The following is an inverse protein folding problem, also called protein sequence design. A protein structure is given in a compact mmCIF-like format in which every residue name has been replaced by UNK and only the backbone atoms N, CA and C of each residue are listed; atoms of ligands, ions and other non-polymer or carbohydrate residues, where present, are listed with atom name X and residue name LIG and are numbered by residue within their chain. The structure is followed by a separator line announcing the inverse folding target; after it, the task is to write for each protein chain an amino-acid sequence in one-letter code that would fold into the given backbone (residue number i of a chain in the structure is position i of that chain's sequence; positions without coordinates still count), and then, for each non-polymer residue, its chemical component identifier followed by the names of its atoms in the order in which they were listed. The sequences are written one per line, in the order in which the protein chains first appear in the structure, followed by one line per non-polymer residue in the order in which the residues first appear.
data_IF_807486347498
#
_entry.id   IF_807486347498
#
_cell.length_a   1.000
_cell.length_b   1.000
_cell.length_c   1.000
_cell.angle_alpha   90.00
_cell.angle_beta   90.00
_cell.angle_gamma   90.00
#
_symmetry.space_group_name_H-M   'P 1'
#
loop_
_entity.id
_entity.type
_entity.pdbx_description
1 polymer ?
#
# COMPACT_ATOMS: atom_id res chain seq x y z
N UNK A 1 -30.70 0.02 -42.06
CA UNK A 1 -30.01 -0.32 -43.48
C UNK A 1 -28.85 -0.11 -43.49
N UNK A 2 -28.08 -1.20 -43.30
CA UNK A 2 -27.33 -2.04 -44.17
C UNK A 2 -26.22 -1.34 -44.71
N UNK A 3 -25.11 -1.80 -44.49
CA UNK A 3 -24.25 -2.70 -44.79
C UNK A 3 -22.78 -3.47 -44.53
N UNK A 4 -23.14 -4.73 -44.77
CA UNK A 4 -21.38 -5.28 -44.47
C UNK A 4 -20.33 -4.94 -45.11
N UNK A 5 -18.81 -5.02 -44.78
CA UNK A 5 -18.20 -5.77 -45.03
C UNK A 5 -16.92 -6.37 -44.69
N UNK A 6 -16.83 -7.84 -44.42
CA UNK A 6 -15.24 -8.32 -44.26
C UNK A 6 -14.17 -8.77 -44.85
N UNK A 7 -13.37 -8.50 -44.92
CA UNK A 7 -12.33 -9.72 -45.25
C UNK A 7 -11.15 -9.85 -44.66
N UNK A 8 -10.58 -11.22 -43.76
CA UNK A 8 -10.31 -12.54 -43.86
C UNK A 8 -8.58 -12.10 -44.75
N UNK A 9 -7.84 -12.68 -44.22
CA UNK A 9 -6.91 -13.41 -44.11
C UNK A 9 -5.50 -13.33 -43.35
N UNK A 10 -5.49 -14.59 -42.82
CA UNK A 10 -3.78 -14.89 -41.99
C UNK A 10 -2.93 -15.17 -43.22
N UNK A 11 -1.53 -15.36 -43.34
CA UNK A 11 -1.13 -16.00 -41.79
C UNK A 11 0.81 -15.75 -41.61
N UNK A 12 1.56 -16.56 -40.69
CA UNK A 12 2.05 -17.11 -40.44
C UNK A 12 3.42 -15.86 -40.07
N UNK A 13 4.12 -16.54 -38.25
CA UNK A 13 4.11 -17.46 -37.73
C UNK A 13 5.45 -16.85 -36.95
N UNK A 14 5.98 -18.22 -35.72
CA UNK A 14 6.80 -18.51 -34.95
C UNK A 14 7.34 -17.28 -34.14
N UNK A 15 7.56 -17.15 -32.76
CA UNK A 15 8.25 -18.87 -31.78
C UNK A 15 8.43 -18.74 -30.52
N UNK A 16 7.80 -19.43 -29.72
CA UNK A 16 8.65 -20.25 -28.66
C UNK A 16 8.55 -19.86 -27.40
N UNK A 17 8.39 -21.03 -26.62
CA UNK A 17 8.42 -21.35 -24.88
C UNK A 17 7.72 -20.44 -24.00
N UNK A 18 6.68 -21.15 -23.27
CA UNK A 18 6.86 -22.12 -22.33
C UNK A 18 7.22 -21.66 -20.62
N UNK A 19 5.47 -21.94 -20.00
CA UNK A 19 5.83 -22.10 -18.87
C UNK A 19 4.47 -22.88 -18.47
N UNK A 20 4.45 -23.68 -17.41
CA UNK A 20 3.53 -24.27 -16.82
C UNK A 20 2.41 -23.58 -15.57
N UNK A 21 1.39 -23.60 -15.33
CA UNK A 21 0.80 -24.12 -14.45
C UNK A 21 -0.41 -24.28 -14.09
N UNK A 22 -1.32 -25.48 -14.11
CA UNK A 22 -2.45 -26.02 -13.34
C UNK A 22 -3.79 -25.48 -13.51
N UNK A 23 -4.88 -26.17 -14.13
CA UNK A 23 -5.91 -26.08 -14.62
C UNK A 23 -6.11 -27.06 -12.85
N UNK A 24 -6.61 -26.48 -11.81
CA UNK A 24 -7.58 -27.11 -11.35
C UNK A 24 -9.35 -26.49 -11.48
N UNK A 25 -10.05 -28.13 -11.79
CA UNK A 25 -11.40 -27.79 -11.89
C UNK A 25 -11.73 -27.78 -9.99
N UNK A 26 -12.80 -27.48 -9.70
CA UNK A 26 -13.20 -27.91 -8.54
C UNK A 26 -13.29 -29.57 -8.22
N UNK A 27 -12.81 -29.78 -7.85
CA UNK A 27 -13.26 -31.66 -7.21
C UNK A 27 -14.60 -31.30 -6.17
N UNK A 28 -15.39 -31.76 -7.10
CA UNK A 28 -16.75 -32.24 -6.16
C UNK A 28 -16.40 -33.20 -5.26
N UNK A 29 -16.37 -33.24 -4.12
CA UNK A 29 -15.89 -34.03 -3.05
C UNK A 29 -16.97 -35.28 -3.11
N UNK A 30 -16.25 -36.58 -2.84
CA UNK A 30 -17.24 -37.95 -3.02
C UNK A 30 -18.51 -37.65 -1.72
N UNK A 31 -17.97 -36.91 -0.90
CA UNK A 31 -19.41 -37.11 -0.07
C UNK A 31 -20.87 -35.45 -0.44
N UNK A 32 -19.94 -34.77 -0.80
CA UNK A 32 -21.00 -34.10 -2.32
C UNK A 32 -21.98 -35.03 -2.61
N UNK A 33 -21.07 -35.84 -3.14
CA UNK A 33 -21.76 -36.52 -4.71
C UNK A 33 -22.51 -37.49 -3.76
N UNK A 34 -22.55 -38.17 -2.51
CA UNK A 34 -22.95 -38.90 -1.86
C UNK A 34 -24.34 -38.48 -1.10
N UNK A 35 -24.05 -37.27 -0.68
CA UNK A 35 -25.10 -36.30 -0.23
C UNK A 35 -26.52 -35.74 -0.99
N UNK A 36 -26.15 -35.79 -2.40
CA UNK A 36 -26.89 -35.47 -3.05
C UNK A 36 -27.42 -36.76 -3.94
N UNK A 37 -26.86 -38.07 -3.81
CA UNK A 37 -27.37 -39.19 -4.65
C UNK A 37 -28.32 -39.64 -3.21
N UNK A 38 -28.40 -39.39 -1.61
CA UNK A 38 -29.06 -39.62 -0.68
C UNK A 38 -30.31 -38.76 -1.07
N UNK A 39 -30.18 -37.43 -1.29
CA UNK A 39 -31.41 -36.57 -1.39
C UNK A 39 -32.21 -37.33 -2.43
N UNK A 40 -31.62 -37.54 -4.11
CA UNK A 40 -31.99 -38.08 -4.68
C UNK A 40 -32.66 -39.66 -4.35
N UNK A 41 -32.48 -40.48 -3.82
CA UNK A 41 -32.77 -41.55 -3.59
C UNK A 41 -34.09 -41.58 -2.00
N UNK A 42 -33.62 -40.12 -1.16
CA UNK A 42 -34.91 -40.43 -0.71
C UNK A 42 -35.95 -39.78 -1.47
N UNK A 43 -35.98 -38.87 -2.21
CA UNK A 43 -37.43 -37.96 -2.82
C UNK A 43 -37.81 -39.54 -3.78
N UNK A 44 -36.84 -40.80 -4.65
CA UNK A 44 -37.47 -41.41 -5.05
C UNK A 44 -38.07 -42.06 -4.29
N UNK A 45 -37.58 -42.60 -3.04
CA UNK A 45 -38.38 -43.48 -1.90
C UNK A 45 -39.50 -43.00 -1.50
N UNK A 46 -40.10 -41.89 -1.35
CA UNK A 46 -41.10 -40.84 -1.11
C UNK A 46 -42.26 -41.16 -2.07
N UNK A 47 -41.62 -40.85 -2.97
CA UNK A 47 -42.40 -40.50 -4.37
C UNK A 47 -42.77 -42.30 -5.34
N UNK A 48 -42.05 -43.80 -4.75
CA UNK A 48 -42.41 -45.10 -4.95
C UNK A 48 -43.58 -45.05 -3.56
N UNK A 49 -43.17 -44.91 -2.30
CA UNK A 49 -44.27 -44.93 -1.21
C UNK A 49 -45.46 -44.07 -1.03
N UNK A 50 -45.47 -43.36 -2.13
CA UNK A 50 -46.89 -42.71 -2.09
C UNK A 50 -47.53 -43.31 -3.69
N UNK A 51 -46.95 -43.65 -4.45
CA UNK A 51 -47.30 -44.60 -5.71
C UNK A 51 -47.43 -45.87 -4.87
N UNK A 52 -46.58 -46.42 -4.10
CA UNK A 52 -47.31 -47.96 -3.28
C UNK A 52 -48.41 -47.48 -2.36
N UNK A 53 -48.53 -46.84 -1.63
CA UNK A 53 -49.84 -46.41 -0.75
C UNK A 53 -51.25 -46.61 -1.73
N UNK A 54 -50.92 -45.30 -2.26
CA UNK A 54 -51.55 -45.00 -3.32
C UNK A 54 -52.54 -46.24 -4.19
N UNK A 55 -51.78 -47.36 -4.94
CA UNK A 55 -52.00 -48.38 -5.21
C UNK A 55 -52.79 -49.34 -3.83
N UNK A 56 -52.21 -49.26 -2.78
CA UNK A 56 -52.50 -50.09 -1.66
C UNK A 56 -54.31 -49.24 -1.85
N UNK A 57 -54.17 -48.23 -1.92
CA UNK A 57 -55.57 -47.51 -0.97
C UNK A 57 -56.59 -47.44 -2.32
N UNK A 58 -55.95 -47.82 -3.58
CA UNK A 58 -57.02 -48.20 -5.13
C UNK A 58 -57.19 -49.60 -4.72
N UNK A 59 -55.98 -50.65 -4.49
CA UNK A 59 -56.91 -51.89 -3.74
C UNK A 59 -58.25 -51.92 -2.63
N UNK A 60 -57.84 -51.23 -1.87
CA UNK A 60 -58.17 -51.53 -0.92
C UNK A 60 -59.74 -50.91 -0.75
N UNK A 61 -59.87 -49.58 -1.36
CA UNK A 61 -61.53 -49.49 -2.43
C UNK A 61 -62.18 -50.13 -2.82
N UNK A 62 -61.19 -50.78 -3.96
CA UNK A 62 -61.63 -51.87 -5.19
C UNK A 62 -62.30 -53.09 -3.74
N UNK A 63 -61.43 -53.70 -3.20
CA UNK A 63 -62.06 -54.84 -2.08
C UNK A 63 -63.26 -54.27 -1.27
N UNK A 64 -62.98 -52.99 -0.71
CA UNK A 64 -64.01 -52.53 -0.32
C UNK A 64 -65.69 -52.31 -0.71
N UNK A 65 -64.91 -51.52 -2.60
CA UNK A 65 -66.27 -51.89 -3.07
C UNK A 65 -66.99 -52.95 -3.39
N UNK A 66 -66.64 -54.19 -4.11
CA UNK A 66 -66.71 -55.57 -3.80
C UNK A 66 -67.31 -56.32 -2.69
N UNK A 67 -67.01 -55.82 -1.52
CA UNK A 67 -67.74 -56.29 -0.30
C UNK A 67 -68.75 -55.20 0.11
N UNK A 68 -69.21 -54.26 -0.05
CA UNK A 68 -70.30 -53.43 -0.22
C UNK A 68 -70.89 -54.01 -1.19
N UNK A 69 -70.69 -54.50 -2.50
CA UNK A 69 -71.61 -55.43 -3.28
C UNK A 69 -72.16 -56.40 -2.86
N UNK A 70 -71.19 -57.72 -2.28
CA UNK A 70 -71.74 -58.39 -1.94
C UNK A 70 -72.43 -58.99 -0.12
N UNK A 71 -71.97 -57.24 0.47
CA UNK A 71 -73.47 -57.23 1.33
C UNK A 71 -74.61 -56.92 1.37
N UNK A 72 -74.68 -55.95 -0.09
CA UNK A 72 -75.83 -55.68 -0.68
C UNK A 72 -76.49 -57.03 -0.95
N UNK A 73 -76.22 -57.87 -2.15
CA UNK A 73 -76.22 -58.97 -2.34
C UNK A 73 -76.85 -60.02 -1.29
N UNK A 74 -76.01 -60.27 -0.07
CA UNK A 74 -76.47 -61.03 1.18
C UNK A 74 -77.72 -60.13 1.92
N UNK A 75 -77.72 -58.92 1.87
CA UNK A 75 -78.92 -57.87 2.28
C UNK A 75 -80.18 -57.93 1.41
N UNK A 76 -80.01 -58.17 0.37
CA UNK A 76 -81.47 -58.23 -0.43
C UNK A 76 -82.07 -59.58 -0.16
N UNK A 77 -80.68 -60.78 -0.04
CA UNK A 77 -80.91 -62.38 0.01
C UNK A 77 -81.19 -62.57 1.56
N UNK A 78 -81.33 -61.72 2.63
CA UNK A 78 -81.78 -61.53 3.82
C UNK A 78 -83.12 -61.53 3.54
N UNK A 79 -83.52 -59.88 2.96
CA UNK A 79 -84.65 -59.11 3.25
C UNK A 79 -85.85 -60.05 2.14
N UNK A 80 -85.24 -61.31 1.63
CA UNK A 80 -85.75 -61.62 0.46
C UNK A 80 -86.15 -62.99 0.99
N UNK A 81 -85.46 -63.86 1.49
CA UNK A 81 -85.42 -64.98 1.87
C UNK A 81 -85.84 -65.51 3.53
N UNK A 82 -86.26 -64.78 4.27
CA UNK A 82 -87.38 -64.39 5.20
C UNK A 82 -88.88 -64.93 4.37
N UNK A 83 -89.25 -66.27 4.54
CA UNK A 83 -90.42 -66.66 4.20
C UNK A 83 -91.10 -67.93 5.19
N UNK A 84 -91.13 -68.23 6.57
CA UNK A 84 -92.00 -68.29 6.70
C UNK A 84 -92.42 -68.24 8.50
N UNK A 85 -93.45 -67.38 8.32
CA UNK A 85 -94.76 -67.26 8.05
C UNK A 85 -95.63 -66.41 7.85
N UNK A 86 -96.84 -66.93 7.38
CA UNK A 86 -98.39 -66.15 7.29
C UNK A 86 -98.20 -64.95 5.79
N UNK A 87 -98.94 -65.08 5.31
CA UNK A 87 -100.13 -64.21 3.96
C UNK A 87 -100.46 -63.24 4.77
N UNK A 88 -99.57 -61.99 4.23
CA UNK A 88 -100.26 -61.10 4.74
C UNK A 88 -99.80 -59.44 3.64
N UNK A 89 -100.56 -58.97 2.76
CA UNK A 89 -100.60 -57.91 1.82
C UNK A 89 -99.82 -56.62 2.02
N UNK A 90 -99.24 -56.28 3.15
CA UNK A 90 -98.19 -55.33 3.02
C UNK A 90 -97.13 -55.68 2.83
N UNK A 91 -96.71 -56.51 2.51
CA UNK A 91 -95.31 -56.89 2.62
C UNK A 91 -94.92 -56.64 0.94
N UNK A 92 -95.55 -56.89 -0.09
CA UNK A 92 -95.15 -56.68 -1.33
C UNK A 92 -95.73 -55.11 -2.21
N UNK A 93 -96.38 -54.14 -1.23
CA UNK A 93 -95.97 -52.71 -1.40
C UNK A 93 -95.42 -52.09 -0.92
N UNK A 94 -94.67 -52.39 0.32
CA UNK A 94 -92.93 -52.19 0.87
C UNK A 94 -91.80 -52.13 0.19
N UNK A 95 -91.91 -53.33 -0.13
CA UNK A 95 -90.46 -53.48 -1.65
C UNK A 95 -90.18 -52.42 -2.59
N UNK A 96 -90.85 -51.55 -3.14
CA UNK A 96 -90.49 -50.69 -3.87
C UNK A 96 -89.86 -49.56 -3.48
N UNK A 97 -90.53 -49.09 -2.45
CA UNK A 97 -89.61 -47.72 -1.43
C UNK A 97 -88.25 -48.18 -0.77
N UNK A 98 -88.21 -49.29 -0.13
CA UNK A 98 -86.93 -49.45 0.59
C UNK A 98 -85.98 -50.18 -0.08
N UNK A 99 -86.09 -50.32 -1.69
CA UNK A 99 -84.92 -50.71 -2.41
C UNK A 99 -84.46 -48.88 -3.28
N UNK A 100 -85.80 -48.34 -3.56
CA UNK A 100 -84.97 -46.87 -3.82
C UNK A 100 -84.33 -46.36 -2.54
N UNK A 101 -84.63 -46.35 -1.81
CA UNK A 101 -83.94 -45.16 -1.03
C UNK A 101 -82.68 -46.24 -0.65
N UNK A 102 -82.48 -47.38 -0.82
CA UNK A 102 -80.94 -48.29 -0.75
C UNK A 102 -80.04 -47.72 -2.11
N UNK A 103 -80.66 -47.44 -3.18
CA UNK A 103 -79.94 -47.11 -4.38
C UNK A 103 -79.68 -45.48 -4.14
N UNK A 104 -80.76 -44.64 -3.88
CA UNK A 104 -80.11 -43.51 -3.26
C UNK A 104 -79.12 -43.08 -2.32
N UNK A 105 -78.69 -43.99 -1.38
CA UNK A 105 -77.97 -43.82 -0.40
C UNK A 105 -76.66 -44.04 -0.59
N UNK A 106 -76.95 -45.64 -1.45
CA UNK A 106 -75.63 -45.98 -2.13
C UNK A 106 -74.96 -45.05 -3.61
N UNK A 107 -75.79 -44.60 -4.16
CA UNK A 107 -75.25 -43.44 -5.29
C UNK A 107 -74.99 -41.76 -4.50
N UNK A 108 -75.42 -41.59 -3.60
CA UNK A 108 -74.39 -40.53 -2.57
C UNK A 108 -73.36 -40.53 -2.27
N UNK A 109 -73.20 -42.31 -1.68
CA UNK A 109 -71.38 -42.63 -0.87
C UNK A 109 -70.74 -42.91 -2.08
N UNK A 110 -70.81 -42.92 -3.09
CA UNK A 110 -70.12 -43.32 -4.52
C UNK A 110 -69.77 -42.05 -4.74
N UNK A 111 -70.66 -41.03 -5.03
CA UNK A 111 -70.59 -40.03 -5.77
C UNK A 111 -69.74 -39.04 -4.61
N UNK A 112 -69.81 -38.74 -3.37
CA UNK A 112 -69.07 -38.02 -2.63
C UNK A 112 -67.70 -38.65 -2.10
N UNK A 113 -67.68 -39.86 -1.88
CA UNK A 113 -66.42 -40.52 -1.95
C UNK A 113 -65.30 -40.40 -3.20
N UNK A 114 -65.89 -40.39 -4.50
CA UNK A 114 -65.77 -40.18 -5.31
C UNK A 114 -65.12 -38.96 -5.83
N UNK A 115 -65.90 -37.67 -5.39
CA UNK A 115 -65.64 -36.28 -5.16
C UNK A 115 -64.13 -35.82 -4.23
N UNK A 116 -64.19 -36.50 -2.66
CA UNK A 116 -63.12 -36.83 -1.97
C UNK A 116 -61.65 -36.42 -2.60
N UNK A 117 -61.45 -38.15 -3.48
CA UNK A 117 -60.57 -38.32 -3.93
C UNK A 117 -60.01 -37.33 -5.51
N UNK A 118 -61.04 -36.87 -5.69
CA UNK A 118 -61.04 -35.78 -7.29
C UNK A 118 -60.53 -34.50 -6.30
N UNK A 119 -60.73 -34.06 -5.49
CA UNK A 119 -60.87 -32.90 -4.89
C UNK A 119 -59.27 -32.38 -4.78
N UNK A 120 -58.46 -31.78 -4.99
CA UNK A 120 -56.93 -31.18 -4.75
C UNK A 120 -57.46 -30.05 -3.65
N UNK A 121 -56.62 -31.06 -2.69
CA UNK A 121 -56.74 -30.23 -1.32
C UNK A 121 -55.01 -29.57 -1.17
N UNK A 122 -55.37 -27.91 -1.97
CA UNK A 122 -53.73 -27.45 -2.21
C UNK A 122 -53.63 -26.60 -0.36
N UNK A 123 -52.72 -27.39 -0.02
CA UNK A 123 -51.72 -26.82 1.25
C UNK A 123 -51.15 -26.04 0.78
N UNK A 124 -51.83 -24.46 1.16
CA UNK A 124 -50.98 -23.52 1.22
C UNK A 124 -50.10 -23.42 2.47
N UNK A 125 -49.02 -24.12 2.59
CA UNK A 125 -47.85 -23.80 3.61
C UNK A 125 -46.96 -22.67 3.29
N UNK A 126 -47.41 -21.58 4.00
CA UNK A 126 -46.09 -20.35 3.38
C UNK A 126 -45.20 -20.86 4.71
N UNK A 127 -43.74 -21.38 4.41
CA UNK A 127 -42.60 -21.23 4.91
C UNK A 127 -41.87 -19.89 4.97
N UNK A 128 -41.59 -19.13 6.21
CA UNK A 128 -40.79 -18.22 6.25
C UNK A 128 -39.16 -18.70 6.34
N UNK A 129 -38.65 -18.49 4.98
CA UNK A 129 -37.01 -18.36 4.97
C UNK A 129 -36.71 -17.43 5.51
N UNK A 130 -35.38 -17.39 6.17
CA UNK A 130 -34.49 -16.59 5.89
C UNK A 130 -33.18 -16.90 5.45
N UNK A 131 -32.87 -15.57 4.38
CA UNK A 131 -31.29 -15.65 3.85
C UNK A 131 -30.36 -15.29 4.91
N UNK A 132 -29.58 -16.52 5.60
CA UNK A 132 -28.27 -15.80 6.37
C UNK A 132 -27.02 -16.37 5.41
N UNK A 133 -25.93 -15.05 5.91
CA UNK A 133 -25.09 -14.63 4.72
C UNK A 133 -23.63 -16.25 5.50
N UNK A 134 -23.27 -17.26 4.92
CA UNK A 134 -22.54 -17.73 5.40
C UNK A 134 -21.37 -17.51 5.16
N UNK A 135 -20.87 -16.32 4.92
CA UNK A 135 -19.87 -15.66 4.96
C UNK A 135 -19.25 -14.68 6.19
N UNK A 136 -17.79 -14.99 6.53
CA UNK A 136 -17.68 -13.88 7.41
C UNK A 136 -17.11 -12.76 6.87
N UNK A 137 -18.26 -12.16 7.52
CA UNK A 137 -17.96 -10.16 6.88
C UNK A 137 -16.69 -9.89 7.45
N UNK A 138 -16.51 -9.19 6.65
CA UNK A 138 -14.82 -8.44 6.66
C UNK A 138 -15.20 -6.77 6.82
N UNK A 139 -14.66 -6.11 8.06
CA UNK A 139 -14.92 -4.61 8.29
C UNK A 139 -13.81 -4.24 7.22
N UNK A 140 -13.95 -3.29 6.53
CA UNK A 140 -12.81 -2.42 5.78
C UNK A 140 -12.81 -0.84 6.64
N UNK A 141 -11.55 -0.87 6.88
CA UNK A 141 -11.27 0.74 7.52
C UNK A 141 -10.29 1.28 6.80
N UNK A 142 -10.30 2.38 6.71
CA UNK A 142 -8.62 3.01 6.62
C UNK A 142 -8.36 3.13 7.57
N UNK A 143 -6.82 2.85 7.44
CA UNK A 143 -5.72 2.92 8.75
C UNK A 143 -5.63 3.99 9.37
N UNK A 144 -5.38 4.89 8.45
CA UNK A 144 -5.26 6.55 8.70
C UNK A 144 -6.32 7.56 8.84
N UNK A 145 -7.64 7.34 8.58
CA UNK A 145 -8.60 7.65 8.74
C UNK A 145 -8.66 9.02 7.04
N UNK A 146 -9.41 10.05 7.41
CA UNK A 146 -9.47 10.97 6.68
C UNK A 146 -10.68 11.09 5.85
N UNK A 147 -11.07 12.63 5.58
CA UNK A 147 -12.62 13.15 4.77
C UNK A 147 -12.77 11.94 3.13
N UNK A 148 -14.08 11.23 3.19
CA UNK A 148 -14.65 10.46 2.04
C UNK A 148 -14.77 11.80 0.59
N UNK A 149 -14.24 11.57 -0.11
CA UNK A 149 -14.43 12.23 -1.35
C UNK A 149 -15.64 11.70 -2.68
N UNK A 150 -15.79 10.18 -2.40
CA UNK A 150 -16.49 9.57 -3.56
C UNK A 150 -16.44 8.22 -2.76
N UNK A 151 -17.90 7.53 -3.03
CA UNK A 151 -18.13 5.94 -2.60
C UNK A 151 -18.57 5.65 -4.11
N UNK A 152 -17.80 4.73 -4.63
CA UNK A 152 -18.03 3.68 -5.84
C UNK A 152 -18.91 2.64 -5.58
N UNK A 153 -19.36 2.20 -4.35
CA UNK A 153 -20.33 0.92 -4.32
C UNK A 153 -21.54 1.74 -3.49
N UNK A 154 -22.53 0.88 -4.18
CA UNK A 154 -23.50 1.06 -3.24
C UNK A 154 -24.39 -0.55 -2.75
N UNK A 155 -25.28 -0.40 -1.18
CA UNK A 155 -25.25 -1.69 -0.63
C UNK A 155 -26.17 -2.60 -1.71
N UNK A 156 -25.72 -3.88 -1.91
CA UNK A 156 -25.96 -5.09 -2.38
C UNK A 156 -24.96 -5.01 -3.75
N UNK A 157 -24.24 -4.03 -4.35
CA UNK A 157 -23.29 -4.67 -4.97
C UNK A 157 -22.42 -5.74 -4.73
N UNK A 158 -22.05 -5.78 -5.99
CA UNK A 158 -20.98 -7.38 -6.34
C UNK A 158 -19.38 -6.72 -6.45
N UNK A 159 -18.73 -6.46 -5.48
CA UNK A 159 -17.51 -6.27 -5.60
C UNK A 159 -16.34 -7.14 -6.14
N UNK A 160 -15.34 -7.30 -6.35
CA UNK A 160 -14.31 -7.78 -6.61
C UNK A 160 -12.72 -7.45 -5.79
N UNK A 161 -11.65 -8.27 -5.71
CA UNK A 161 -10.79 -8.00 -4.96
C UNK A 161 -9.84 -6.78 -5.19
N UNK A 162 -9.85 -5.56 -5.05
CA UNK A 162 -9.26 -5.06 -5.46
C UNK A 162 -9.80 -3.46 -6.39
N UNK A 163 -11.04 -3.74 -6.17
CA UNK A 163 -11.92 -2.74 -6.80
C UNK A 163 -11.71 -1.44 -5.82
N UNK A 164 -12.01 -0.30 -6.63
CA UNK A 164 -12.23 1.00 -5.64
C UNK A 164 -13.49 0.95 -4.76
N UNK A 165 -13.50 1.01 -3.39
CA UNK A 165 -14.94 1.30 -2.78
C UNK A 165 -15.05 2.61 -2.23
N UNK A 166 -14.06 3.18 -2.17
CA UNK A 166 -14.02 4.69 -1.57
C UNK A 166 -12.90 5.64 -1.55
N UNK A 167 -12.93 6.27 -2.43
CA UNK A 167 -11.93 7.50 -2.76
C UNK A 167 -11.86 8.78 -1.56
N UNK A 168 -10.86 8.93 -0.85
CA UNK A 168 -10.84 9.50 0.40
C UNK A 168 -9.92 10.81 -0.46
N UNK A 169 -10.46 12.11 -0.02
CA UNK A 169 -9.21 13.31 -0.01
C UNK A 169 -8.55 13.31 -0.02
N UNK A 170 -7.54 13.62 -1.58
CA UNK A 170 -5.87 13.55 -1.33
C UNK A 170 -5.38 14.62 -1.11
N UNK A 171 -6.02 15.54 -0.96
CA UNK A 171 -5.66 17.41 -0.66
C UNK A 171 -4.50 17.31 -0.02
N UNK A 172 -4.95 16.65 1.10
CA UNK A 172 -3.47 16.78 2.38
C UNK A 172 -2.92 15.86 2.49
N UNK A 173 -2.66 14.76 1.93
CA UNK A 173 -1.39 13.54 1.49
C UNK A 173 -0.76 13.92 0.37
N UNK A 174 -1.58 15.27 -0.49
CA UNK A 174 -0.66 15.69 -1.89
C UNK A 174 0.35 16.44 -1.56
N UNK A 175 -0.46 17.57 -0.63
CA UNK A 175 0.43 18.76 0.00
C UNK A 175 1.51 18.00 0.53
N UNK A 176 1.50 17.31 1.41
CA UNK A 176 2.64 16.84 2.26
C UNK A 176 3.53 16.22 1.48
N UNK A 177 3.14 15.37 0.17
CA UNK A 177 3.94 14.82 -0.43
C UNK A 177 5.16 16.25 -0.75
N UNK A 178 4.30 16.58 -1.68
CA UNK A 178 5.06 17.90 -2.31
C UNK A 178 6.01 18.61 -1.85
N UNK A 179 5.72 19.32 -0.43
CA UNK A 179 6.57 19.91 0.68
C UNK A 179 7.45 18.58 1.10
N UNK A 180 7.73 17.31 0.88
CA UNK A 180 8.78 16.60 1.64
C UNK A 180 9.19 16.07 0.04
N UNK A 181 8.70 16.02 -1.11
CA UNK A 181 9.36 16.24 -2.49
C UNK A 181 10.38 17.27 -2.38
N UNK A 182 9.89 18.57 -2.17
CA UNK A 182 10.63 19.48 -2.75
C UNK A 182 11.73 19.79 -1.57
N UNK A 183 11.28 19.70 -0.73
CA UNK A 183 12.67 19.48 0.60
C UNK A 183 13.61 18.42 -0.17
N UNK A 184 13.13 17.15 -0.12
CA UNK A 184 14.33 15.98 -1.34
C UNK A 184 14.94 16.91 -2.29
N UNK A 185 13.98 17.52 -2.81
CA UNK A 185 15.08 18.03 -4.30
C UNK A 185 16.11 19.19 -3.47
N UNK A 186 15.79 20.04 -2.55
CA UNK A 186 16.78 21.13 -2.23
C UNK A 186 18.21 20.22 -1.19
N UNK A 187 17.61 18.97 -0.55
CA UNK A 187 19.01 18.60 -0.56
C UNK A 187 19.80 17.97 -1.14
N UNK A 188 19.08 17.58 -2.51
CA UNK A 188 19.85 16.73 -3.01
C UNK A 188 20.56 17.91 -3.98
N UNK A 189 20.38 18.90 -4.64
CA UNK A 189 20.84 20.12 -5.34
C UNK A 189 22.16 20.42 -3.89
N UNK A 190 21.40 21.08 -2.86
CA UNK A 190 22.90 20.96 -1.99
C UNK A 190 23.73 20.03 -1.16
N UNK A 191 23.52 19.09 -1.40
CA UNK A 191 24.21 18.03 -1.23
C UNK A 191 25.32 17.91 -2.79
N UNK A 192 25.36 18.27 -4.11
CA UNK A 192 25.61 18.06 -5.26
C UNK A 192 26.90 18.97 -5.03
N UNK A 193 26.33 20.89 -4.46
CA UNK A 193 27.18 21.49 -4.44
C UNK A 193 28.37 21.24 -3.69
N UNK A 194 27.90 20.29 -2.13
CA UNK A 194 28.86 20.65 -0.83
C UNK A 194 29.87 19.41 -1.72
N UNK A 195 29.40 18.72 -2.34
CA UNK A 195 30.38 17.35 -2.60
C UNK A 195 31.13 18.06 -3.46
N UNK A 196 31.13 19.12 -4.71
CA UNK A 196 31.46 19.80 -5.56
C UNK A 196 32.21 20.82 -4.74
N UNK A 197 31.97 21.44 -3.56
CA UNK A 197 33.34 22.19 -2.96
C UNK A 197 34.40 21.18 -2.21
N UNK A 198 33.59 20.06 -1.62
CA UNK A 198 34.84 19.35 -0.87
C UNK A 198 36.19 18.68 -2.00
N UNK A 199 35.78 18.23 -3.11
CA UNK A 199 36.68 17.49 -4.20
C UNK A 199 36.76 18.72 -5.12
N UNK A 200 36.39 20.14 -4.91
CA UNK A 200 37.46 21.57 -5.71
C UNK A 200 37.12 20.46 -7.17
N UNK A 201 35.78 20.83 -7.47
CA UNK A 201 35.46 20.73 -8.70
C UNK A 201 35.18 21.76 -9.29
N UNK A 202 35.04 21.82 -10.61
CA UNK A 202 34.74 23.19 -11.57
C UNK A 202 33.41 23.92 -11.69
N UNK A 203 32.71 23.02 -11.29
CA UNK A 203 31.18 22.76 -11.47
C UNK A 203 30.08 21.91 -10.50
N UNK A 204 29.13 21.92 -10.44
CA UNK A 204 28.33 20.99 -9.47
C UNK A 204 27.51 19.80 -10.18
N UNK A 205 28.04 18.87 -9.80
CA UNK A 205 27.64 17.71 -10.75
C UNK A 205 25.87 17.28 -9.83
N UNK A 206 25.07 18.02 -10.36
CA UNK A 206 23.78 17.76 -10.28
C UNK A 206 22.91 16.36 -10.83
N UNK A 207 22.16 15.91 -9.55
CA UNK A 207 21.45 14.20 -10.46
C UNK A 207 20.59 14.30 -11.26
N UNK A 208 20.90 12.96 -11.69
CA UNK A 208 19.72 13.40 -12.93
C UNK A 208 18.30 13.31 -12.40
N UNK A 209 17.65 12.86 -11.64
CA UNK A 209 16.42 13.14 -10.95
C UNK A 209 16.15 14.80 -11.17
N UNK A 210 17.06 15.66 -10.81
CA UNK A 210 17.24 17.00 -11.10
C UNK A 210 17.14 18.06 -12.02
N UNK A 211 17.86 16.74 -13.02
CA UNK A 211 18.04 17.46 -14.43
C UNK A 211 16.90 17.05 -15.13
N UNK A 212 16.51 16.38 -15.19
CA UNK A 212 15.20 15.55 -16.17
C UNK A 212 14.25 16.41 -15.81
N UNK A 213 14.14 17.41 -14.49
CA UNK A 213 12.94 18.16 -13.58
C UNK A 213 13.56 19.71 -14.09
N UNK A 214 14.86 20.07 -14.43
CA UNK A 214 15.05 21.78 -14.72
C UNK A 214 13.86 22.85 -15.54
N UNK A 215 13.26 22.24 -16.19
CA UNK A 215 12.17 23.25 -16.56
C UNK A 215 10.88 23.55 -15.58
N UNK A 216 11.07 22.91 -14.88
CA UNK A 216 10.26 23.35 -13.68
C UNK A 216 10.88 24.67 -12.70
N UNK A 217 9.77 25.67 -12.78
CA UNK A 217 10.01 27.17 -12.32
C UNK A 217 11.58 26.88 -10.81
N UNK A 218 10.67 26.30 -10.37
CA UNK A 218 11.57 25.89 -8.53
C UNK A 218 12.64 25.18 -8.47
N UNK A 219 12.40 24.42 -9.25
CA UNK A 219 13.90 23.09 -9.55
C UNK A 219 14.88 24.14 -10.47
N UNK A 220 14.72 24.97 -11.55
CA UNK A 220 15.52 26.14 -12.26
C UNK A 220 15.78 27.03 -11.16
N UNK A 221 14.84 27.10 -10.65
CA UNK A 221 15.78 28.46 -9.65
C UNK A 221 16.17 28.21 -8.58
N UNK A 222 15.95 27.05 -7.66
CA UNK A 222 16.93 26.52 -6.54
C UNK A 222 18.30 26.00 -7.62
N UNK A 223 18.55 25.12 -8.93
CA UNK A 223 19.70 24.81 -9.44
C UNK A 223 20.28 26.03 -9.94
N UNK A 224 20.13 27.08 -10.07
CA UNK A 224 20.46 28.39 -10.52
C UNK A 224 20.68 28.82 -9.13
N UNK A 225 20.45 29.00 -8.24
CA UNK A 225 20.79 29.51 -6.70
C UNK A 225 21.88 28.86 -6.28
N UNK A 226 21.85 27.86 -6.53
CA UNK A 226 23.13 26.58 -5.52
C UNK A 226 24.40 27.33 -6.55
N UNK A 227 24.07 27.50 -7.80
CA UNK A 227 25.15 27.24 -9.00
C UNK A 227 25.84 28.88 -8.15
N UNK A 228 25.21 30.00 -8.21
CA UNK A 228 25.51 31.11 -8.04
C UNK A 228 26.44 31.35 -6.92
N UNK A 229 25.77 30.25 -5.69
CA UNK A 229 26.48 30.08 -4.25
C UNK A 229 27.64 29.71 -4.28
N UNK A 230 27.60 28.37 -5.04
CA UNK A 230 29.10 27.83 -5.27
C UNK A 230 30.34 28.50 -5.84
N UNK A 231 29.87 29.61 -7.02
CA UNK A 231 30.82 30.05 -7.67
C UNK A 231 30.84 31.55 -6.89
N UNK A 232 30.35 31.73 -6.25
CA UNK A 232 30.36 33.14 -5.08
C UNK A 232 31.49 32.60 -3.79
N UNK A 233 31.22 31.27 -3.30
CA UNK A 233 32.14 30.72 -2.57
C UNK A 233 33.53 30.31 -3.10
N UNK A 234 33.61 29.86 -3.97
CA UNK A 234 35.08 29.28 -5.09
C UNK A 234 35.57 30.75 -5.43
N UNK A 235 35.12 31.76 -5.34
CA UNK A 235 36.08 33.54 -5.72
C UNK A 235 36.10 33.93 -4.28
N UNK A 236 35.14 33.39 -3.39
CA UNK A 236 35.85 34.04 -1.63
C UNK A 236 37.11 33.47 -1.49
N UNK A 237 37.07 32.35 -1.78
CA UNK A 237 38.29 31.01 -1.08
C UNK A 237 39.01 31.48 -1.88
N UNK A 238 39.13 31.30 -3.47
CA UNK A 238 40.53 32.37 -4.08
C UNK A 238 40.74 33.84 -3.71
N UNK A 239 40.05 34.81 -3.48
CA UNK A 239 40.87 35.96 -3.09
C UNK A 239 40.98 35.44 -1.61
N UNK A 240 40.63 34.94 -0.76
CA UNK A 240 41.51 34.78 0.95
C UNK A 240 42.84 33.96 0.54
N UNK A 241 42.66 33.20 -0.44
CA UNK A 241 43.88 32.24 -0.63
C UNK A 241 45.09 33.51 -1.45
N UNK A 242 44.85 34.04 -2.36
CA UNK A 242 45.74 35.14 -2.93
C UNK A 242 45.83 36.15 -1.66
N UNK A 243 45.10 36.63 -0.92
CA UNK A 243 45.53 37.43 -0.20
C UNK A 243 46.41 36.94 1.07
N UNK A 244 46.26 35.62 1.64
CA UNK A 244 47.28 34.79 2.48
C UNK A 244 48.47 35.13 1.71
N UNK A 245 48.81 34.45 0.45
CA UNK A 245 49.81 34.34 -0.39
C UNK A 245 50.60 35.80 -0.16
N UNK A 246 49.63 36.94 -0.59
CA UNK A 246 50.47 38.50 -0.25
C UNK A 246 50.61 38.72 1.22
N UNK A 247 50.22 38.22 1.83
CA UNK A 247 50.37 38.85 3.27
C UNK A 247 51.86 37.64 3.69
N UNK A 248 52.09 36.63 3.18
CA UNK A 248 53.66 35.64 3.13
C UNK A 248 54.34 36.29 2.65
N UNK A 249 54.03 36.94 1.02
CA UNK A 249 55.35 37.63 0.93
C UNK A 249 55.71 38.80 1.53
N UNK A 250 54.68 39.58 1.81
CA UNK A 250 54.91 40.86 2.53
C UNK A 250 55.66 40.36 3.95
N UNK A 251 55.64 39.06 4.76
CA UNK A 251 56.46 38.85 5.41
C UNK A 251 58.16 38.52 5.23
N UNK A 252 57.71 37.84 4.38
CA UNK A 252 59.32 37.51 3.97
C UNK A 252 60.11 38.84 3.64
N UNK A 253 59.25 39.60 2.76
CA UNK A 253 60.41 41.31 2.94
C UNK A 253 60.88 41.99 3.80
N UNK A 254 60.15 41.72 4.48
CA UNK A 254 60.07 42.16 5.95
C UNK A 254 61.04 41.14 6.79
N UNK A 255 61.17 40.53 6.70
CA UNK A 255 62.14 39.34 7.27
C UNK A 255 63.66 39.87 6.38
N UNK A 256 63.47 39.49 4.82
CA UNK A 256 64.87 40.21 4.23
C UNK A 256 65.21 41.30 5.04
N UNK A 257 64.39 42.40 5.01
CA UNK A 257 64.68 43.83 5.18
C UNK A 257 65.87 43.63 7.15
N UNK A 258 64.94 43.03 7.89
CA UNK A 258 65.08 42.98 9.13
C UNK A 258 66.38 42.01 9.36
N UNK A 259 66.59 41.13 8.54
CA UNK A 259 68.25 40.52 8.32
C UNK A 259 68.73 40.94 7.68
N UNK A 260 68.72 42.02 6.80
CA UNK A 260 69.63 43.19 6.47
C UNK A 260 70.43 43.72 7.60
N UNK A 261 69.23 44.53 8.34
CA UNK A 261 69.45 45.19 9.20
C UNK A 261 70.43 44.83 10.74
N UNK A 262 69.58 43.41 10.68
CA UNK A 262 70.56 42.63 11.51
C UNK A 262 71.77 42.63 11.31
N UNK A 263 72.63 42.45 10.49
CA UNK A 263 73.63 42.06 9.90
C UNK A 263 74.66 43.46 9.69
N UNK A 264 73.88 44.31 9.72
CA UNK A 264 74.64 45.80 9.98
C UNK A 264 74.97 46.21 11.34
N UNK A 265 73.28 45.93 12.10
CA UNK A 265 73.63 45.93 13.37
C UNK A 265 75.05 45.11 13.97
N UNK A 266 75.32 44.14 14.02
CA UNK A 266 76.62 43.11 13.92
C UNK A 266 77.79 43.54 13.37
N UNK A 267 77.97 44.04 12.10
CA UNK A 267 79.12 45.07 11.70
C UNK A 267 79.50 46.20 12.63
N UNK A 268 78.64 46.92 13.29
CA UNK A 268 78.52 48.30 13.66
C UNK A 268 79.19 47.35 15.21
N UNK A 269 78.81 46.75 15.75
CA UNK A 269 78.60 46.15 17.38
C UNK A 269 80.51 46.11 16.97
N UNK A 270 80.78 45.09 16.16
CA UNK A 270 82.34 44.48 15.92
C UNK A 270 82.90 45.86 15.76
N UNK A 271 82.75 47.13 15.20
CA UNK A 271 83.53 48.14 15.10
C UNK A 271 83.44 48.86 16.29
N UNK A 272 82.58 48.96 16.94
CA UNK A 272 82.56 49.95 18.02
C UNK A 272 83.05 49.12 19.54
N UNK A 273 83.29 47.77 19.51
CA UNK A 273 83.64 46.55 20.48
C UNK A 273 85.42 47.09 20.10
N UNK A 274 85.80 47.87 19.39
CA UNK A 274 87.29 47.23 18.42
C UNK A 274 87.35 48.80 19.14
N UNK A 275 87.03 49.70 18.67
CA UNK A 275 87.03 50.86 19.07
C UNK A 275 87.53 50.82 20.58
N UNK A 276 86.21 50.53 21.63
CA UNK A 276 86.13 50.55 22.76
C UNK A 276 86.97 49.99 23.34
N UNK A 277 87.64 48.60 22.80
CA UNK A 277 89.01 47.73 23.15
C UNK A 277 90.16 48.56 23.33
N UNK A 278 90.43 49.65 22.12
CA UNK A 278 91.24 50.54 21.90
C UNK A 278 91.48 52.00 23.00
N UNK A 279 90.15 52.18 22.93
CA UNK A 279 89.88 53.49 24.26
C UNK A 279 90.47 53.16 25.29
N UNK A 280 89.82 51.53 25.73
CA UNK A 280 90.25 51.38 27.04
C UNK A 280 91.72 51.21 27.25
N UNK A 281 92.61 50.47 26.33
CA UNK A 281 93.90 50.56 26.07
C UNK A 281 94.42 52.13 26.40
N UNK A 282 94.19 53.14 25.99
CA UNK A 282 94.41 54.27 25.90
C UNK A 282 94.40 55.07 27.44
N UNK A 283 92.84 54.54 28.16
CA UNK A 283 92.42 54.91 29.21
C UNK A 283 93.96 54.47 29.98
N UNK A 284 94.18 52.99 30.39
CA UNK A 284 94.81 52.71 31.03
C UNK A 284 96.43 53.19 30.93
N UNK A 285 96.99 53.57 30.05
CA UNK A 285 98.10 54.39 29.79
C UNK A 285 97.90 55.51 30.28
N UNK A 286 96.72 55.88 30.86
CA UNK A 286 96.83 57.75 31.30
C UNK A 286 96.68 58.40 29.73
N UNK A 287 96.16 58.24 28.82
CA UNK A 287 96.02 58.96 28.09
C UNK A 287 94.30 59.84 27.47
N UNK A 288 93.41 59.35 28.28
CA UNK A 288 91.94 59.40 28.16
C UNK A 288 91.36 60.27 29.08
N UNK A 289 90.68 60.75 28.91
CA UNK A 289 89.66 61.06 30.16
C UNK A 289 88.71 59.69 30.34
N UNK A 290 88.52 59.48 31.70
CA UNK A 290 87.44 58.75 32.36
C UNK A 290 85.91 59.23 31.45
N UNK A 291 85.48 60.50 31.12
CA UNK A 291 84.46 60.83 30.46
C UNK A 291 83.91 60.45 29.06
N UNK A 292 85.29 60.02 28.07
CA UNK A 292 84.94 59.77 26.58
C UNK A 292 85.17 58.15 27.15
N UNK A 293 85.73 57.32 27.85
CA UNK A 293 85.45 56.01 28.13
C UNK A 293 84.45 55.92 27.84
N UNK A 294 83.67 56.10 29.42
CA UNK A 294 82.35 55.86 29.75
C UNK A 294 81.19 56.18 28.11
N UNK A 295 81.41 57.26 27.39
CA UNK A 295 80.73 57.60 26.47
C UNK A 295 80.97 56.78 25.32
N UNK A 296 81.97 55.74 24.73
CA UNK A 296 82.31 54.96 23.98
C UNK A 296 81.18 53.47 25.02
N UNK A 297 81.52 52.79 26.07
CA UNK A 297 80.79 52.17 26.52
C UNK A 297 79.37 51.93 26.26
N UNK A 298 79.47 53.62 27.03
CA UNK A 298 77.52 53.54 26.82
C UNK A 298 76.75 53.21 24.96
N UNK A 299 77.90 53.80 24.19
CA UNK A 299 77.47 53.37 22.97
C UNK A 299 77.54 52.29 22.43
N UNK A 300 78.47 51.80 22.94
CA UNK A 300 78.39 50.18 22.62
C UNK A 300 77.51 49.14 22.97
N UNK A 301 76.90 49.64 24.66
CA UNK A 301 75.59 49.48 24.65
C UNK A 301 74.39 49.32 24.21
N UNK A 302 74.25 50.53 23.64
CA UNK A 302 72.86 50.82 22.49
C UNK A 302 73.22 49.97 21.44
N UNK A 303 74.45 49.65 20.78
CA UNK A 303 74.49 49.29 19.46
C UNK A 303 73.97 47.86 20.09
N UNK A 304 74.31 46.67 21.15
CA UNK A 304 73.94 45.65 21.38
C UNK A 304 72.12 45.48 21.44
N UNK A 305 72.10 46.51 22.36
CA UNK A 305 70.55 46.64 22.44
C UNK A 305 69.54 46.62 21.74
N UNK A 306 69.99 47.56 20.03
CA UNK A 306 70.00 47.55 19.23
C UNK A 306 69.39 46.55 18.31
N UNK A 307 70.30 45.62 18.65
CA UNK A 307 70.83 44.21 17.41
C UNK A 307 69.83 43.03 18.64
N UNK A 308 70.06 43.01 20.03
CA UNK A 308 68.56 42.53 20.09
C UNK A 308 67.20 43.04 20.21
N UNK A 309 67.33 44.05 19.98
CA UNK A 309 65.22 44.18 19.65
C UNK A 309 65.01 43.84 18.13
N UNK A 310 66.56 43.86 17.06
CA UNK A 310 66.36 43.22 15.97
C UNK A 310 66.15 42.07 15.98
N UNK A 311 66.66 41.04 16.54
CA UNK A 311 66.60 40.04 17.22
C UNK A 311 64.96 39.50 17.12
N UNK A 312 64.50 40.19 18.29
CA UNK A 312 63.31 39.70 18.71
C UNK A 312 62.50 40.21 17.80
N UNK A 313 62.09 40.97 16.96
CA UNK A 313 61.42 41.61 16.03
C UNK A 313 61.39 40.13 14.60
N UNK A 314 62.82 39.96 14.44
CA UNK A 314 63.05 38.61 13.62
C UNK A 314 62.26 37.42 13.83
N UNK A 315 62.16 37.29 15.75
CA UNK A 315 61.95 35.94 16.04
C UNK A 315 60.37 35.88 15.85
N UNK A 316 59.64 37.40 16.29
CA UNK A 316 58.25 37.76 16.28
C UNK A 316 57.63 37.04 15.18
N UNK A 317 58.02 37.24 13.95
CA UNK A 317 57.79 37.15 12.65
C UNK A 317 57.60 35.75 12.05
N UNK A 318 58.69 34.67 13.10
CA UNK A 318 58.69 33.20 13.18
C UNK A 318 58.16 32.49 13.98
N UNK A 319 57.20 32.96 14.69
CA UNK A 319 56.85 32.57 15.67
C UNK A 319 55.26 32.36 14.80
#
# INVERSE_FOLDING_TARGET
MNNENKPSNSPTGQNISANNSNNTKPQLGAEQIKLLLSSMQKNQKEQSTFKKNLQSFINYIMKFTQRCVTQLDFFIKYVINKHELDKNDVMNTARGPVMFGTYVIFIFVILGGGWVVLAPLDSAERAIGFVIPSSKRKLIQSPQGGTVKEIYVLLGDQVKAGDPIVALDEVQAKAQYEVSLNQYKTYLATEARLVAERDNLKEIPFDQFLLDRKDEPHVATLLRSEDLLFQSRQETYKKTLESLTQRHLQLEKQLEGLNARKQSAIKNKAVNRELLKSYRDLYNKGHLQKAKLLEFEARTAEVESNLLVTESEIAKINE
#
